data_IF_020245757366
#
_entry.id   IF_020245757366
#
_cell.length_a   1.000
_cell.length_b   1.000
_cell.length_c   1.000
_cell.angle_alpha   90.00
_cell.angle_beta   90.00
_cell.angle_gamma   90.00
#
_symmetry.space_group_name_H-M   'P 1'
#
loop_
_entity.id
_entity.type
_entity.pdbx_description
1 polymer ?
#
# COMPACT_ATOMS: atom_id res chain seq x y z
N UNK A 1 13.11 -12.40 -8.91
CA UNK A 1 11.87 -12.68 -8.10
C UNK A 1 11.11 -11.55 -7.14
N UNK A 2 10.12 -11.29 -6.67
CA UNK A 2 9.86 -10.59 -6.65
C UNK A 2 9.29 -10.42 -5.07
N UNK A 3 8.76 -9.40 -4.29
CA UNK A 3 8.31 -9.12 -3.00
C UNK A 3 8.06 -8.25 -2.90
N UNK A 4 7.11 -7.86 -2.63
CA UNK A 4 5.52 -7.33 -2.04
C UNK A 4 5.62 -7.21 -0.78
N UNK A 5 6.51 -6.12 0.04
CA UNK A 5 6.06 -5.55 1.47
C UNK A 5 5.54 -4.28 1.30
N UNK A 6 4.13 -4.72 2.29
CA UNK A 6 3.28 -3.27 2.51
C UNK A 6 2.52 -3.37 4.08
N UNK A 7 2.02 -2.76 4.32
CA UNK A 7 1.41 -2.23 5.75
C UNK A 7 -0.17 -2.97 5.29
N UNK A 8 -0.56 -3.73 6.28
CA UNK A 8 -1.99 -4.85 6.25
C UNK A 8 -3.16 -3.94 5.99
N UNK A 9 -3.24 -2.48 6.33
CA UNK A 9 -4.28 -1.72 6.64
C UNK A 9 -4.56 -1.47 4.97
N UNK A 10 -5.17 -0.28 4.65
CA UNK A 10 -6.26 0.25 3.76
C UNK A 10 -4.79 0.63 2.52
N UNK A 11 -4.14 1.69 3.08
CA UNK A 11 -3.39 2.72 1.99
C UNK A 11 -2.30 1.69 2.13
N UNK A 12 -1.63 0.81 2.99
CA UNK A 12 -0.58 -0.03 2.11
C UNK A 12 -0.87 -1.22 1.16
N UNK A 13 -2.42 -2.13 1.53
CA UNK A 13 -3.15 -2.34 0.58
C UNK A 13 -3.02 -2.64 -1.26
N UNK A 14 -3.81 -0.70 -1.02
CA UNK A 14 -4.15 0.01 -2.14
C UNK A 14 -3.07 0.36 -3.13
N UNK A 15 -2.32 1.14 -2.32
CA UNK A 15 -0.87 1.40 -2.68
C UNK A 15 -0.58 -0.05 -3.91
N UNK A 16 -0.01 -1.05 -3.15
CA UNK A 16 0.30 -2.42 -3.95
C UNK A 16 -0.32 -2.43 -5.07
N UNK A 17 -1.85 -2.56 -4.80
CA UNK A 17 -2.81 -2.92 -5.99
C UNK A 17 -2.48 -1.83 -7.13
N UNK A 18 -2.87 -0.48 -6.67
CA UNK A 18 -2.50 0.29 -7.78
C UNK A 18 -1.43 0.02 -8.72
N UNK A 19 -0.15 -0.09 -7.77
CA UNK A 19 1.12 -0.15 -7.92
C UNK A 19 1.26 -1.68 -9.19
N UNK A 20 0.69 -2.92 -9.09
CA UNK A 20 0.87 -4.04 -9.53
C UNK A 20 -0.29 -3.95 -10.77
N UNK A 21 -1.53 -2.93 -10.48
CA UNK A 21 -2.30 -3.20 -12.15
C UNK A 21 -1.25 -2.34 -13.04
N UNK A 22 -0.49 -1.40 -12.42
CA UNK A 22 0.65 -1.27 -13.80
C UNK A 22 1.75 -1.69 -14.46
N UNK A 23 1.94 -2.33 -13.23
CA UNK A 23 3.43 -3.25 -13.61
C UNK A 23 3.47 -4.79 -12.65
N UNK A 24 2.47 -5.22 -13.72
CA UNK A 24 2.36 -6.80 -13.25
C UNK A 24 3.15 -7.68 -13.23
N UNK A 25 3.14 -8.57 -12.07
CA UNK A 25 4.17 -9.87 -12.21
C UNK A 25 3.79 -10.97 -12.04
N UNK A 26 4.07 -11.95 -12.54
CA UNK A 26 3.46 -13.41 -12.86
C UNK A 26 3.47 -13.81 -11.36
N UNK A 27 4.41 -13.86 -10.49
CA UNK A 27 4.66 -14.45 -8.65
C UNK A 27 5.00 -12.70 -8.05
N UNK A 28 4.58 -12.57 -6.44
CA UNK A 28 5.04 -12.38 -5.83
C UNK A 28 5.24 -12.92 -4.63
N UNK A 29 5.78 -12.62 -3.12
CA UNK A 29 6.24 -13.28 -1.97
C UNK A 29 5.69 -11.72 -1.50
N UNK A 30 4.53 -11.98 -0.84
CA UNK A 30 3.43 -11.28 -0.29
C UNK A 30 3.85 -11.52 1.28
N UNK A 31 4.67 -10.09 1.95
CA UNK A 31 4.95 -9.92 3.42
C UNK A 31 4.22 -8.36 3.96
N UNK A 32 3.39 -8.74 4.77
CA UNK A 32 2.49 -8.11 5.41
C UNK A 32 1.99 -8.49 6.84
N UNK A 33 1.78 -7.93 7.59
CA UNK A 33 1.11 -8.09 9.39
C UNK A 33 -0.23 -6.96 9.28
N UNK A 34 -0.55 -6.71 10.84
CA UNK A 34 -1.47 -6.10 11.18
C UNK A 34 -1.22 -4.28 10.82
N UNK A 35 -1.88 -3.92 11.30
CA UNK A 35 -1.26 -1.91 11.11
C UNK A 35 -0.04 -1.19 11.78
N UNK A 36 0.25 -2.38 12.93
CA UNK A 36 1.02 -1.65 14.19
C UNK A 36 2.40 -2.33 13.76
N UNK A 37 2.40 -3.27 13.20
CA UNK A 37 3.59 -4.07 12.44
C UNK A 37 4.09 -3.66 11.37
N UNK A 38 4.96 -2.69 11.69
CA UNK A 38 5.85 -1.60 11.41
C UNK A 38 7.32 -1.71 10.51
N UNK A 39 7.62 -3.22 11.22
CA UNK A 39 9.04 -3.60 10.81
C UNK A 39 9.10 -4.45 9.76
N UNK A 40 7.92 -4.37 8.92
CA UNK A 40 7.58 -5.97 7.94
C UNK A 40 9.45 -6.41 6.91
N UNK A 41 10.12 -5.56 6.76
CA UNK A 41 11.31 -5.67 6.16
C UNK A 41 12.51 -6.91 7.18
N UNK A 42 12.30 -6.61 8.06
CA UNK A 42 12.81 -7.90 9.13
C UNK A 42 12.69 -8.87 8.70
N UNK A 43 11.37 -9.16 8.03
CA UNK A 43 10.90 -10.68 7.70
C UNK A 43 11.61 -11.02 6.54
N UNK A 44 12.40 -10.13 5.73
CA UNK A 44 13.19 -10.52 4.45
C UNK A 44 14.10 -10.83 5.02
N UNK A 45 14.29 -12.68 4.88
CA UNK A 45 16.16 -13.11 4.85
C UNK A 45 16.45 -13.85 3.94
N UNK A 46 17.78 -13.63 3.85
CA UNK A 46 18.49 -14.77 2.81
C UNK A 46 18.31 -14.34 1.26
N UNK A 47 17.92 -13.24 1.23
CA UNK A 47 17.26 -12.54 -0.33
C UNK A 47 18.53 -11.56 -0.97
N UNK A 48 18.99 -12.37 -2.17
CA UNK A 48 19.77 -11.45 -2.74
C UNK A 48 19.08 -11.60 -4.54
N UNK A 49 19.19 -10.85 -5.33
CA UNK A 49 19.16 -10.41 -6.62
C UNK A 49 17.96 -10.36 -7.31
N UNK A 50 16.99 -10.04 -6.15
CA UNK A 50 15.49 -10.00 -6.09
C UNK A 50 14.95 -8.61 -5.98
N UNK A 51 13.69 -8.13 -6.48
CA UNK A 51 12.95 -6.72 -6.93
C UNK A 51 12.08 -7.10 -5.66
N UNK A 52 12.26 -5.47 -4.74
CA UNK A 52 11.34 -5.67 -3.91
C UNK A 52 10.73 -4.18 -4.00
N UNK A 53 9.49 -4.45 -3.49
CA UNK A 53 8.37 -2.92 -3.25
C UNK A 53 7.81 -3.10 -2.13
N UNK A 54 7.88 -1.65 -1.42
CA UNK A 54 7.89 -1.61 0.03
C UNK A 54 6.93 -0.49 -0.23
N UNK A 55 5.69 -1.02 0.86
CA UNK A 55 4.28 0.46 0.62
C UNK A 55 4.17 0.50 2.59
N UNK A 56 3.83 1.68 2.98
CA UNK A 56 3.01 2.00 3.96
C UNK A 56 3.82 1.98 5.18
N UNK A 57 5.39 1.46 4.90
CA UNK A 57 6.05 1.35 6.68
C UNK A 57 7.51 2.16 6.66
N UNK A 58 7.46 2.86 7.76
CA UNK A 58 8.57 3.87 7.85
C UNK A 58 10.20 3.28 7.54
N UNK A 59 10.70 4.01 6.15
CA UNK A 59 11.87 3.54 6.12
C UNK A 59 12.71 3.77 7.17
N UNK A 60 12.48 4.32 8.32
CA UNK A 60 13.48 4.96 9.49
C UNK A 60 13.14 3.27 9.95
N UNK A 61 12.46 3.47 10.68
CA UNK A 61 11.74 1.93 11.36
C UNK A 61 13.00 0.63 10.80
N UNK A 62 12.60 0.96 9.54
CA UNK A 62 13.12 -0.37 8.60
C UNK A 62 14.47 -0.45 8.16
N UNK A 63 15.25 0.68 8.54
CA UNK A 63 16.72 0.92 7.71
C UNK A 63 17.91 -0.01 8.58
N UNK A 64 17.77 -0.65 9.14
CA UNK A 64 18.40 -1.80 9.48
C UNK A 64 18.07 -3.11 8.72
N UNK A 65 16.63 -3.32 8.37
CA UNK A 65 16.86 -4.67 7.23
C UNK A 65 17.15 -4.33 5.90
N UNK A 66 16.64 -2.54 5.77
CA UNK A 66 16.92 -1.79 4.20
C UNK A 66 18.29 -2.29 3.42
N UNK A 67 19.27 -1.80 4.75
CA UNK A 67 20.47 -1.49 4.19
C UNK A 67 21.22 -3.00 3.97
N UNK A 68 20.72 -4.02 4.77
CA UNK A 68 21.00 -5.06 4.79
C UNK A 68 20.68 -6.24 3.60
N UNK A 69 19.50 -6.03 2.84
CA UNK A 69 18.90 -5.79 1.70
C UNK A 69 19.62 -5.76 0.79
N UNK A 70 20.03 -4.13 0.45
CA UNK A 70 20.80 -3.29 -0.43
C UNK A 70 22.02 -3.90 -0.51
N UNK A 71 23.06 -4.45 0.53
CA UNK A 71 24.09 -5.26 0.51
C UNK A 71 23.81 -6.31 -0.58
N UNK A 72 23.07 -7.47 -0.71
CA UNK A 72 22.98 -8.50 -1.21
C UNK A 72 22.07 -8.07 -2.54
N UNK A 73 22.52 -6.84 -3.26
CA UNK A 73 22.20 -7.15 -4.85
C UNK A 73 20.45 -6.95 -5.36
N UNK A 74 20.15 -6.37 -3.47
CA UNK A 74 18.67 -6.43 -4.14
C UNK A 74 18.33 -5.18 -5.07
N UNK A 75 17.30 -4.82 -5.87
CA UNK A 75 16.45 -3.59 -6.12
C UNK A 75 15.00 -3.20 -4.97
N UNK A 76 15.67 -1.83 -4.80
CA UNK A 76 14.36 -1.58 -3.86
C UNK A 76 13.56 -0.46 -4.54
N UNK A 77 12.22 -0.54 -4.29
CA UNK A 77 11.36 0.99 -4.88
C UNK A 77 10.02 0.51 -3.40
N UNK A 78 10.64 2.05 -2.53
CA UNK A 78 10.21 2.66 -1.43
C UNK A 78 9.13 3.53 -1.44
N UNK A 79 7.42 3.50 -1.32
CA UNK A 79 6.81 4.23 -1.01
C UNK A 79 6.19 4.32 0.41
N UNK A 80 6.37 5.52 0.60
CA UNK A 80 5.96 5.52 2.46
C UNK A 80 5.66 7.08 2.66
N UNK A 81 4.75 7.51 3.27
CA UNK A 81 4.97 8.91 4.43
C UNK A 81 4.86 8.58 5.57
N UNK A 82 5.47 8.03 6.10
CA UNK A 82 5.89 8.10 7.58
C UNK A 82 7.26 8.88 7.69
N UNK A 83 7.65 8.95 8.77
CA UNK A 83 9.34 9.40 9.06
C UNK A 83 10.23 8.55 8.44
N UNK A 84 11.17 9.25 8.10
CA UNK A 84 12.18 8.29 6.80
C UNK A 84 13.46 8.52 7.63
N UNK A 85 13.68 9.71 7.94
CA UNK A 85 14.96 9.92 8.58
C UNK A 85 16.08 10.56 7.97
N UNK A 86 17.34 10.12 7.78
CA UNK A 86 18.68 10.20 6.43
C UNK A 86 18.16 8.94 5.39
N UNK A 87 17.67 9.66 4.07
CA UNK A 87 17.65 8.33 3.14
C UNK A 87 19.07 7.69 2.61
N UNK A 88 19.21 6.61 2.15
CA UNK A 88 20.08 5.43 2.24
C UNK A 88 20.84 5.86 0.89
N UNK A 89 21.82 6.40 0.57
CA UNK A 89 22.39 6.75 -0.94
C UNK A 89 22.98 5.69 -1.30
N UNK A 90 22.05 4.55 -1.83
CA UNK A 90 22.36 3.52 -3.23
C UNK A 90 21.30 3.34 -4.23
N UNK A 91 22.19 3.41 -5.17
CA UNK A 91 21.97 3.33 -6.77
C UNK A 91 20.83 2.16 -7.01
N UNK A 92 20.52 1.34 -5.95
CA UNK A 92 19.61 0.07 -5.69
C UNK A 92 18.50 0.46 -5.08
N UNK A 93 18.08 1.61 -4.24
CA UNK A 93 17.08 2.61 -3.71
C UNK A 93 16.64 2.95 -4.88
N UNK A 94 15.16 3.23 -4.98
CA UNK A 94 14.51 4.02 -5.06
C UNK A 94 13.37 4.67 -4.44
N UNK A 95 13.84 5.77 -3.37
CA UNK A 95 12.46 5.96 -2.53
C UNK A 95 11.92 7.23 -3.47
N UNK A 96 10.53 7.07 -2.88
CA UNK A 96 9.24 7.84 -2.70
C UNK A 96 8.75 8.31 -1.82
N UNK A 97 9.43 9.01 -1.48
CA UNK A 97 8.86 9.65 0.24
C UNK A 97 8.26 11.08 0.40
N UNK A 98 7.15 11.13 0.83
CA UNK A 98 6.22 12.52 1.36
C UNK A 98 6.01 12.42 2.39
N UNK A 99 6.56 13.12 3.52
CA UNK A 99 6.18 13.33 4.82
C UNK A 99 4.80 14.40 4.92
N UNK A 100 4.28 14.87 3.68
CA UNK A 100 3.20 15.60 3.93
C UNK A 100 2.22 15.08 4.89
N UNK A 101 1.63 15.95 5.63
CA UNK A 101 0.49 15.46 6.56
C UNK A 101 -1.30 15.57 5.63
N UNK A 102 -0.52 16.20 4.20
CA UNK A 102 -1.93 16.05 3.36
C UNK A 102 -1.70 15.04 2.37
N UNK A 103 -1.05 13.92 2.34
CA UNK A 103 -0.85 12.99 1.63
C UNK A 103 -1.06 11.17 2.39
N UNK A 104 -0.68 10.70 1.79
CA UNK A 104 -1.03 8.96 1.94
C UNK A 104 -0.01 8.43 0.98
N UNK A 105 0.32 7.23 1.36
CA UNK A 105 1.47 6.08 0.33
C UNK A 105 0.33 6.05 -0.81
N UNK A 106 -0.92 5.45 -0.65
CA UNK A 106 -2.25 5.28 -1.91
C UNK A 106 -1.74 6.56 -3.09
N UNK A 107 -1.66 8.38 -2.60
CA UNK A 107 -1.86 8.91 -2.95
C UNK A 107 -0.44 9.29 -3.73
N UNK A 108 0.88 8.95 -2.59
CA UNK A 108 1.66 8.75 -3.51
C UNK A 108 1.81 7.97 -4.60
N UNK A 109 1.26 6.84 -4.93
CA UNK A 109 1.31 5.59 -6.06
C UNK A 109 0.22 6.36 -6.90
N UNK A 110 -0.42 6.94 -6.78
CA UNK A 110 -1.30 7.37 -7.93
C UNK A 110 -0.37 8.79 -8.65
N UNK A 111 -0.18 9.48 -7.39
CA UNK A 111 1.08 10.50 -8.46
C UNK A 111 2.24 9.50 -9.59
N UNK A 112 2.53 8.81 -8.54
CA UNK A 112 3.97 8.09 -9.77
C UNK A 112 3.27 7.50 -10.69
N UNK A 113 1.92 6.83 -10.62
CA UNK A 113 1.26 6.34 -11.97
C UNK A 113 0.56 7.27 -12.82
N UNK A 114 0.99 8.30 -12.67
CA UNK A 114 0.56 9.64 -13.43
C UNK A 114 -1.18 9.38 -13.15
N UNK A 115 -1.65 9.76 -12.61
CA UNK A 115 -2.73 9.06 -12.24
C UNK A 115 -3.97 8.36 -12.39
N UNK A 116 -3.78 7.17 -12.85
CA UNK A 116 -3.70 6.01 -13.09
C UNK A 116 -4.66 5.54 -11.72
N UNK A 117 -5.67 4.16 -12.04
CA UNK A 117 -6.25 3.75 -11.08
C UNK A 117 -6.90 4.64 -9.69
N UNK A 118 -7.16 6.26 -10.07
CA UNK A 118 -8.03 6.84 -8.94
C UNK A 118 -8.74 6.53 -8.07
N UNK A 119 -9.51 5.64 -8.81
CA UNK A 119 -10.32 5.08 -7.69
C UNK A 119 -10.00 4.09 -6.12
N UNK A 120 -8.92 3.69 -6.67
CA UNK A 120 -8.07 3.05 -5.74
C UNK A 120 -7.32 3.65 -4.49
N UNK A 121 -6.97 4.71 -5.42
CA UNK A 121 -6.48 5.93 -4.63
C UNK A 121 -7.16 6.81 -3.47
N UNK A 122 -8.44 6.84 -4.41
CA UNK A 122 -9.33 7.49 -3.44
C UNK A 122 -9.83 6.46 -1.97
N UNK A 123 -10.02 4.88 -2.20
CA UNK A 123 -10.21 4.47 -1.36
C UNK A 123 -8.86 4.28 -0.03
N UNK A 124 -7.94 4.60 -0.96
CA UNK A 124 -6.50 4.62 0.39
C UNK A 124 -6.67 6.02 0.97
N UNK A 125 -7.19 6.89 0.52
CA UNK A 125 -6.94 8.16 1.12
C UNK A 125 -8.03 8.34 1.61
N UNK A 126 -9.14 7.02 1.96
CA UNK A 126 -10.45 7.42 2.50
C UNK A 126 -9.81 6.34 4.03
N UNK A 127 -9.48 5.24 3.85
CA UNK A 127 -8.66 4.57 4.70
C UNK A 127 -7.95 5.05 5.69
N UNK A 128 -7.03 6.33 5.41
CA UNK A 128 -5.79 6.75 5.97
C UNK A 128 -6.38 7.96 6.75
N UNK A 129 -7.76 8.27 6.40
CA UNK A 129 -8.65 9.57 6.95
C UNK A 129 -8.39 11.03 6.21
N UNK A 130 -7.64 10.60 5.61
CA UNK A 130 -7.63 12.12 4.59
C UNK A 130 -9.04 12.40 3.59
N UNK A 131 -9.94 12.14 4.54
CA UNK A 131 -11.57 12.50 3.46
C UNK A 131 -11.59 13.04 2.72
N UNK A 132 -11.32 14.87 2.91
CA UNK A 132 -11.27 16.00 2.21
C UNK A 132 -10.64 15.89 0.97
N UNK A 133 -9.46 14.94 0.72
CA UNK A 133 -8.64 14.50 0.02
C UNK A 133 -9.15 14.02 -1.08
N UNK A 134 -9.52 12.78 -0.24
CA UNK A 134 -10.23 11.86 -1.19
C UNK A 134 -11.69 12.25 -1.47
N UNK A 135 -12.09 13.12 -1.19
CA UNK A 135 -13.56 13.96 -1.93
C UNK A 135 -13.17 14.53 -2.77
N UNK A 136 -12.02 15.65 -2.65
CA UNK A 136 -11.73 16.58 -4.11
C UNK A 136 -11.59 15.72 -5.13
N UNK A 137 -10.58 14.51 -4.90
CA UNK A 137 -9.76 13.79 -5.99
C UNK A 137 -11.08 12.87 -6.50
N UNK A 138 -12.27 13.11 -5.37
CA UNK A 138 -13.55 12.03 -6.44
C UNK A 138 -14.64 12.98 -7.30
N UNK A 139 -14.55 14.39 -6.97
CA UNK A 139 -15.05 15.30 -7.51
C UNK A 139 -14.54 15.66 -8.81
N UNK A 140 -13.05 15.50 -9.46
CA UNK A 140 -12.32 16.01 -10.10
C UNK A 140 -13.18 14.77 -11.48
N UNK A 141 -13.31 13.17 -11.04
CA UNK A 141 -14.40 12.44 -11.83
C UNK A 141 -15.71 12.46 -11.94
N UNK A 142 -15.95 13.34 -10.99
CA UNK A 142 -17.53 13.71 -11.49
C UNK A 142 -18.23 12.41 -10.45
N UNK A 143 -17.66 11.42 -9.74
CA UNK A 143 -18.39 10.40 -9.15
C UNK A 143 -19.81 11.65 -8.17
N UNK A 144 -20.81 10.06 -8.08
CA UNK A 144 -22.03 10.78 -7.68
C UNK A 144 -22.00 10.16 -5.83
N UNK A 145 -23.13 11.79 -5.46
CA UNK A 145 -22.38 11.18 -3.50
C UNK A 145 -22.74 9.58 -3.22
N UNK A 146 -23.57 8.79 -4.00
CA UNK A 146 -23.46 7.22 -3.25
C UNK A 146 -21.95 6.54 -3.66
N UNK A 147 -21.36 7.22 -4.79
CA UNK A 147 -20.34 5.80 -5.04
C UNK A 147 -19.35 6.76 -4.38
N UNK A 148 -19.18 7.94 -4.06
CA UNK A 148 -17.94 8.12 -2.99
C UNK A 148 -18.16 7.88 -1.66
N UNK A 149 -19.60 7.48 -1.06
CA UNK A 149 -19.37 6.63 0.26
C UNK A 149 -19.68 5.49 0.28
N UNK A 150 -19.61 4.58 -1.05
CA UNK A 150 -18.94 3.48 -1.31
C UNK A 150 -17.87 2.92 -1.19
N UNK A 151 -17.21 4.38 -1.94
CA UNK A 151 -15.47 4.08 -2.04
C UNK A 151 -14.99 4.52 -0.81
N UNK A 152 -15.35 5.44 0.34
CA UNK A 152 -15.76 5.89 1.50
C UNK A 152 -15.44 4.65 2.57
N UNK A 153 -16.37 4.11 2.89
CA UNK A 153 -16.85 2.50 3.44
C UNK A 153 -15.88 1.55 2.69
N UNK A 154 -15.48 1.08 1.57
CA UNK A 154 -14.57 -0.11 1.33
C UNK A 154 -13.04 0.77 2.33
N UNK A 155 -12.72 1.54 1.62
CA UNK A 155 -11.30 2.35 2.32
C UNK A 155 -11.49 2.45 3.93
N UNK A 156 -12.29 2.30 5.07
CA UNK A 156 -12.55 2.70 6.50
C UNK A 156 -12.88 1.06 6.41
N UNK A 157 -13.46 0.37 5.73
CA UNK A 157 -13.31 -1.25 6.10
C UNK A 157 -12.18 -2.17 6.19
N UNK A 158 -11.29 -1.56 5.60
CA UNK A 158 -10.25 -2.45 5.15
C UNK A 158 -9.37 -1.81 5.73
N UNK A 159 -9.12 -0.52 6.58
CA UNK A 159 -8.17 0.16 7.58
C UNK A 159 -8.84 -0.32 9.02
N UNK A 160 -9.87 -0.24 9.33
CA UNK A 160 -10.27 -1.27 10.35
C UNK A 160 -9.97 -2.40 10.31
N UNK A 161 -10.37 -3.56 9.43
CA UNK A 161 -9.83 -4.60 9.68
C UNK A 161 -7.92 -4.61 10.46
N UNK A 162 -7.11 -4.10 9.95
CA UNK A 162 -5.61 -3.47 10.25
C UNK A 162 -6.02 -3.33 11.57
N UNK A 163 -6.50 -3.29 12.32
CA UNK A 163 -6.11 -2.82 13.62
C UNK A 163 -6.58 -4.25 14.71
N UNK A 164 -5.15 -4.80 15.18
CA UNK A 164 -5.20 -6.30 15.70
C UNK A 164 -3.76 -5.90 16.25
N UNK A 165 -3.51 -6.76 17.59
CA UNK A 165 -2.33 -6.96 18.32
C UNK A 165 -1.62 -8.21 17.24
N UNK A 166 -2.41 -9.00 16.45
CA UNK A 166 -1.97 -10.24 16.19
C UNK A 166 -2.34 -10.25 14.84
N UNK A 167 -2.54 -11.71 13.66
CA UNK A 167 -3.23 -11.44 12.94
C UNK A 167 -4.31 -12.61 13.21
N UNK A 168 -4.51 -12.88 14.26
CA UNK A 168 -5.36 -13.95 14.60
C UNK A 168 -6.66 -12.94 15.59
N UNK A 169 -6.53 -11.30 15.46
CA UNK A 169 -7.06 -10.09 15.64
C UNK A 169 -7.83 -10.05 14.76
N UNK A 170 -7.93 -10.35 13.58
CA UNK A 170 -8.15 -9.73 12.27
C UNK A 170 -8.97 -10.50 11.66
N UNK A 171 -9.94 -10.08 10.79
CA UNK A 171 -11.45 -10.59 10.63
C UNK A 171 -11.05 -11.26 9.32
N UNK A 172 -9.94 -10.56 8.55
CA UNK A 172 -9.19 -11.48 7.43
C UNK A 172 -8.02 -11.13 7.59
N UNK A 173 -6.93 -11.91 7.05
CA UNK A 173 -5.93 -11.96 7.05
C UNK A 173 -5.51 -10.79 6.06
N UNK A 174 -4.68 -9.57 5.38
CA UNK A 174 -3.80 -8.95 5.23
C UNK A 174 -3.85 -9.71 3.70
N UNK A 175 -2.72 -10.54 3.52
CA UNK A 175 -2.81 -11.16 2.60
C UNK A 175 -3.85 -11.91 1.63
N UNK A 176 -5.08 -12.08 2.10
CA UNK A 176 -6.23 -12.63 1.93
C UNK A 176 -7.01 -11.26 1.67
N UNK A 177 -7.36 -10.09 2.08
CA UNK A 177 -7.61 -9.01 1.67
C UNK A 177 -7.05 -8.52 0.08
N UNK A 178 -6.28 -8.55 -0.01
CA UNK A 178 -5.22 -8.42 -1.41
C UNK A 178 -5.39 -8.99 -1.89
N UNK A 179 -5.37 -10.71 -2.07
CA UNK A 179 -5.79 -11.62 -3.36
C UNK A 179 -7.18 -11.58 -3.36
N UNK A 180 -7.94 -10.93 -2.63
CA UNK A 180 -9.38 -10.77 -2.88
C UNK A 180 -9.83 -9.27 -3.74
N UNK A 181 -9.08 -8.57 -3.61
CA UNK A 181 -8.76 -7.24 -4.84
C UNK A 181 -8.09 -7.48 -5.80
N UNK A 182 -7.36 -8.29 -5.56
CA UNK A 182 -6.18 -8.65 -7.26
C UNK A 182 -7.07 -8.63 -8.53
N UNK A 183 -8.34 -9.08 -8.62
CA UNK A 183 -9.16 -9.33 -9.96
C UNK A 183 -9.27 -8.11 -10.30
N UNK A 184 -9.49 -7.24 -9.83
CA UNK A 184 -10.72 -5.78 -9.85
C UNK A 184 -9.48 -4.61 -10.23
N UNK A 185 -9.83 -4.37 -11.49
CA UNK A 185 -9.08 -2.96 -11.79
C UNK A 185 -9.73 -1.87 -11.45
N UNK A 186 -11.22 -1.60 -11.34
CA UNK A 186 -12.04 -1.06 -10.42
C UNK A 186 -12.67 -1.61 -9.19
N UNK A 187 -12.46 -0.69 -7.89
CA UNK A 187 -13.12 -0.90 -6.81
C UNK A 187 -14.48 -1.40 -6.98
N UNK A 188 -15.43 -0.62 -8.18
CA UNK A 188 -16.87 -0.85 -7.60
C UNK A 188 -17.50 -2.53 -8.31
N UNK A 189 -16.49 -2.51 -8.95
CA UNK A 189 -16.55 -4.18 -9.52
C UNK A 189 -16.05 -5.03 -8.51
N UNK A 190 -15.27 -5.25 -7.33
CA UNK A 190 -15.28 -5.58 -6.75
C UNK A 190 -16.22 -5.64 -5.33
N UNK A 191 -16.86 -4.29 -5.43
CA UNK A 191 -17.68 -4.19 -4.33
C UNK A 191 -19.25 -4.92 -4.75
N UNK A 192 -19.40 -4.64 -6.42
CA UNK A 192 -20.79 -5.38 -6.76
C UNK A 192 -20.79 -6.72 -6.50
N UNK A 193 -19.11 -7.75 -6.48
CA UNK A 193 -19.52 -8.68 -6.06
C UNK A 193 -18.75 -9.50 -5.07
N UNK A 194 -18.38 -9.14 -3.73
CA UNK A 194 -18.54 -8.84 -2.33
C UNK A 194 -19.56 -8.96 -1.57
N UNK A 195 -20.93 -8.85 -2.10
CA UNK A 195 -22.35 -9.26 -1.50
C UNK A 195 -22.01 -10.14 -0.49
N UNK A 196 -21.90 -10.45 0.51
CA UNK A 196 -21.80 -11.51 1.63
C UNK A 196 -20.55 -11.43 2.34
#
# INVERSE_FOLDING_TARGET
>A
MFYDIFNGDADGIFSLHQYRLENPVSHSRLITGVKRDIQLLAQVQDVSNCNLTVFDISLDSNRPALLRLLQQNNTVRYFDHHFAGDIPGSPALSPYIDLSAETCTSLIVHAQLSGKYTLWAICGAFGDNLHRKATTLAKTLKLSPPDIIRLQELGELFNYNGYGYSLEDLHFHPQQLYQAVQPFANPFDFLDTSTE
#
